data_IF_955243202070
#
_entry.id   IF_955243202070
#
_cell.length_a   1.000
_cell.length_b   1.000
_cell.length_c   1.000
_cell.angle_alpha   90.00
_cell.angle_beta   90.00
_cell.angle_gamma   90.00
#
_symmetry.space_group_name_H-M   'P 1'
#
loop_
_entity.id
_entity.type
_entity.pdbx_description
1 polymer ?
#
# COMPACT_ATOMS: atom_id res chain seq x y z
N UNK A 1 9.08 -4.27 -9.11
CA UNK A 1 10.18 -3.69 -7.97
C UNK A 1 9.20 -4.13 -7.10
N UNK A 2 7.49 -3.64 -6.32
CA UNK A 2 7.09 -4.75 -5.18
C UNK A 2 6.50 -6.19 -5.27
N UNK A 3 6.27 -6.24 -6.88
CA UNK A 3 6.32 -7.98 -7.23
C UNK A 3 7.76 -8.53 -6.69
N UNK A 4 8.86 -8.59 -6.85
CA UNK A 4 10.20 -8.91 -6.66
C UNK A 4 10.08 -8.99 -5.05
N UNK A 5 9.26 -8.30 -3.79
CA UNK A 5 9.67 -8.67 -2.56
C UNK A 5 8.43 -9.73 -1.99
N UNK A 6 7.24 -9.48 -3.01
CA UNK A 6 6.53 -10.37 -2.55
C UNK A 6 6.82 -11.62 -3.31
N UNK A 7 7.05 -12.16 -4.35
CA UNK A 7 7.87 -13.14 -4.94
C UNK A 7 8.65 -13.47 -3.80
N UNK A 8 10.10 -12.96 -3.36
CA UNK A 8 10.88 -12.70 -2.27
C UNK A 8 10.24 -13.75 -1.19
N UNK A 9 8.68 -13.23 -0.77
CA UNK A 9 7.77 -13.29 0.76
C UNK A 9 7.46 -15.05 0.26
N UNK A 10 6.99 -15.27 -0.61
CA UNK A 10 6.09 -15.90 -1.18
C UNK A 10 7.44 -17.50 -1.70
N UNK A 11 8.25 -16.48 -1.61
CA UNK A 11 9.59 -18.36 -1.72
C UNK A 11 10.09 -18.66 -0.16
N UNK A 12 10.12 -17.52 0.97
CA UNK A 12 10.25 -17.70 1.73
C UNK A 12 9.17 -17.87 2.78
N UNK A 13 8.11 -18.48 2.49
CA UNK A 13 6.85 -18.50 3.46
C UNK A 13 7.48 -18.91 4.84
N UNK A 14 8.51 -20.30 4.91
CA UNK A 14 8.75 -20.89 6.22
C UNK A 14 9.07 -20.01 6.84
N UNK A 15 10.34 -19.16 6.74
CA UNK A 15 11.17 -18.50 6.95
C UNK A 15 9.84 -17.02 7.76
N UNK A 16 9.41 -16.68 7.36
CA UNK A 16 8.56 -15.42 7.59
C UNK A 16 7.59 -16.30 8.65
N UNK A 17 6.82 -17.28 8.33
CA UNK A 17 5.83 -17.96 8.94
C UNK A 17 6.82 -18.52 10.77
N UNK A 18 8.02 -18.43 10.31
CA UNK A 18 8.60 -18.70 11.80
C UNK A 18 8.92 -17.65 12.96
N UNK A 19 7.94 -16.75 12.44
CA UNK A 19 8.37 -15.47 13.22
C UNK A 19 7.76 -15.59 14.54
N UNK A 20 7.96 -15.53 15.65
CA UNK A 20 7.39 -16.07 17.08
C UNK A 20 6.51 -14.29 17.77
N UNK A 21 6.39 -12.79 17.42
CA UNK A 21 6.38 -12.16 17.32
C UNK A 21 5.53 -11.09 15.72
N UNK A 22 4.47 -10.32 16.26
CA UNK A 22 4.47 -9.23 14.85
C UNK A 22 5.34 -8.26 14.74
N UNK A 23 5.95 -8.21 15.88
CA UNK A 23 7.35 -7.01 15.68
C UNK A 23 8.29 -7.94 14.52
N UNK A 24 8.81 -8.96 15.20
CA UNK A 24 9.59 -10.03 14.16
C UNK A 24 9.42 -10.16 12.72
N UNK A 25 8.06 -10.30 13.09
CA UNK A 25 7.37 -10.54 10.96
C UNK A 25 7.81 -9.23 10.40
N UNK A 26 7.20 -7.95 10.94
CA UNK A 26 7.01 -6.32 10.40
C UNK A 26 8.24 -6.63 9.87
N UNK A 27 9.26 -6.37 10.80
CA UNK A 27 10.83 -5.96 11.04
C UNK A 27 11.49 -7.19 9.57
N UNK A 28 11.03 -8.57 8.90
CA UNK A 28 11.38 -9.25 8.21
C UNK A 28 10.96 -8.98 7.09
N UNK A 29 10.14 -7.91 7.45
CA UNK A 29 8.80 -7.90 6.16
C UNK A 29 9.86 -6.31 5.29
N UNK A 30 9.83 -5.43 6.39
CA UNK A 30 11.10 -4.25 6.26
C UNK A 30 12.28 -4.81 5.79
N UNK A 31 12.93 -5.67 6.27
CA UNK A 31 14.22 -5.95 5.57
C UNK A 31 13.88 -6.31 3.99
N UNK A 32 12.86 -7.23 3.66
CA UNK A 32 12.55 -7.44 2.13
C UNK A 32 12.97 -6.12 1.36
N UNK A 33 11.66 -5.45 1.69
CA UNK A 33 11.94 -4.00 1.16
C UNK A 33 13.00 -3.03 0.97
N UNK A 34 13.92 -3.20 1.75
CA UNK A 34 15.49 -2.72 1.50
C UNK A 34 16.39 -2.83 0.72
N UNK A 35 15.76 -4.33 0.28
CA UNK A 35 16.49 -5.01 -0.59
C UNK A 35 16.39 -4.25 -2.24
N UNK A 36 15.27 -3.77 -2.41
CA UNK A 36 14.56 -2.93 -3.51
C UNK A 36 14.12 -1.51 -3.77
N UNK A 37 13.93 -1.21 -2.65
CA UNK A 37 13.39 0.27 -1.90
C UNK A 37 14.62 0.74 -0.68
N UNK A 38 14.69 2.15 -1.13
CA UNK A 38 16.06 2.75 0.17
C UNK A 38 14.51 4.02 0.92
N UNK A 39 14.92 3.27 2.31
CA UNK A 39 14.31 3.36 3.36
C UNK A 39 14.43 5.35 3.32
N UNK A 40 13.50 6.06 3.68
CA UNK A 40 13.69 7.54 4.56
C UNK A 40 13.60 7.35 5.80
N UNK A 41 14.71 7.74 6.46
CA UNK A 41 14.50 7.91 7.80
C UNK A 41 14.05 9.30 8.65
N UNK A 42 14.75 9.83 9.81
CA UNK A 42 14.64 10.60 10.53
C UNK A 42 13.39 11.67 10.34
N UNK A 43 13.74 12.58 10.44
CA UNK A 43 12.59 13.83 10.38
C UNK A 43 12.58 14.10 9.10
N UNK A 44 11.01 13.41 8.58
CA UNK A 44 10.95 13.07 7.32
C UNK A 44 10.84 14.59 6.41
N UNK A 45 10.56 15.41 6.90
CA UNK A 45 10.60 16.65 5.90
C UNK A 45 12.04 17.56 5.59
N UNK A 46 12.82 17.22 6.62
CA UNK A 46 14.11 17.67 6.36
C UNK A 46 14.91 16.75 5.35
N UNK A 47 14.81 15.16 5.24
CA UNK A 47 15.20 14.28 4.28
C UNK A 47 14.43 14.47 3.41
N UNK A 48 12.79 15.10 3.38
CA UNK A 48 12.59 15.09 1.79
C UNK A 48 13.00 16.77 1.13
N UNK A 49 13.30 17.98 1.87
CA UNK A 49 13.77 18.88 1.39
C UNK A 49 15.06 18.51 0.42
N UNK A 50 16.10 17.55 0.88
CA UNK A 50 16.71 17.78 0.19
C UNK A 50 17.12 16.64 -0.92
N UNK A 51 15.94 15.40 -0.99
CA UNK A 51 15.28 14.27 -2.10
C UNK A 51 14.85 15.64 -3.24
N UNK A 52 13.23 16.31 -2.24
CA UNK A 52 12.72 17.06 -3.44
C UNK A 52 13.21 18.28 -3.87
N UNK A 53 14.08 18.91 -3.37
CA UNK A 53 14.27 20.46 -3.66
C UNK A 53 13.66 20.92 -3.84
N UNK A 54 12.28 21.10 -2.51
CA UNK A 54 11.25 21.76 -2.19
C UNK A 54 10.98 22.38 -1.42
N UNK A 55 10.84 23.42 -0.35
CA UNK A 55 11.06 23.97 0.99
C UNK A 55 10.01 23.33 1.81
N UNK A 56 10.76 23.19 2.77
CA UNK A 56 9.77 22.08 3.85
C UNK A 56 8.15 22.29 4.22
N UNK A 57 8.02 24.00 3.94
CA UNK A 57 6.70 23.88 3.96
C UNK A 57 5.43 23.28 3.06
N UNK A 58 6.21 23.32 1.48
CA UNK A 58 5.18 22.43 0.84
C UNK A 58 5.88 21.36 0.76
N UNK A 59 6.19 20.47 0.99
CA UNK A 59 6.70 19.35 1.57
C UNK A 59 5.78 18.74 2.46
N UNK A 60 5.65 19.36 3.47
CA UNK A 60 4.71 19.41 4.54
C UNK A 60 3.42 19.26 4.28
N UNK A 61 2.87 20.47 3.29
CA UNK A 61 1.87 20.53 3.08
C UNK A 61 1.02 19.34 1.90
N UNK A 62 2.35 18.67 1.29
CA UNK A 62 1.96 17.72 0.33
C UNK A 62 2.05 16.30 0.85
N UNK A 63 2.86 16.18 1.78
CA UNK A 63 2.59 15.32 2.82
C UNK A 63 1.29 14.93 3.36
N UNK A 64 0.99 16.00 3.91
CA UNK A 64 -0.56 16.06 4.57
C UNK A 64 -1.23 16.23 3.39
N UNK A 65 -1.76 16.34 2.41
CA UNK A 65 -2.35 16.21 1.04
C UNK A 65 -2.59 14.68 1.08
N UNK A 66 -1.43 13.88 0.74
CA UNK A 66 -1.22 12.21 0.87
C UNK A 66 -1.68 11.64 2.05
N UNK A 67 -1.20 11.85 3.07
CA UNK A 67 -1.75 11.41 3.95
C UNK A 67 -3.37 11.32 4.48
N UNK A 68 -4.00 11.90 4.03
CA UNK A 68 -5.93 12.68 3.95
C UNK A 68 -6.11 11.34 2.61
N UNK A 69 -5.59 11.35 1.42
CA UNK A 69 -6.03 10.29 0.88
C UNK A 69 -5.66 8.94 1.36
N UNK A 70 -4.48 8.94 1.97
CA UNK A 70 -3.96 7.29 2.62
C UNK A 70 -5.02 7.19 3.30
N UNK A 71 -5.73 8.08 4.44
CA UNK A 71 -6.45 7.32 5.35
C UNK A 71 -7.86 7.13 5.24
N UNK A 72 -8.32 7.72 3.52
CA UNK A 72 -10.02 7.46 2.99
C UNK A 72 -10.16 6.44 3.55
N UNK A 73 -11.29 6.02 4.05
CA UNK A 73 -11.54 4.85 4.26
C UNK A 73 -12.30 3.82 2.35
N UNK A 74 -12.65 4.83 1.80
CA UNK A 74 -13.02 4.10 0.45
C UNK A 74 -12.69 4.86 -0.86
N UNK A 75 -11.39 5.30 -0.79
CA UNK A 75 -10.81 5.53 -1.45
C UNK A 75 -10.16 4.65 -3.18
N UNK A 76 -11.17 5.12 -4.65
CA UNK A 76 -10.84 3.88 -5.39
C UNK A 76 -9.80 3.94 -6.16
N UNK A 77 -8.90 4.83 -6.06
CA UNK A 77 -7.60 4.96 -6.98
C UNK A 77 -6.70 4.56 -6.62
N UNK A 78 -5.51 4.47 -7.18
CA UNK A 78 -4.44 4.47 -6.93
C UNK A 78 -3.82 5.72 -6.60
N UNK A 79 -3.09 5.76 -5.39
CA UNK A 79 -2.67 6.85 -4.87
C UNK A 79 -1.74 7.95 -5.65
N UNK A 80 -1.68 9.19 -6.13
CA UNK A 80 -0.42 9.45 -6.84
C UNK A 80 1.24 9.99 -5.94
N UNK A 81 1.96 9.76 -6.77
CA UNK A 81 3.01 10.32 -5.92
C UNK A 81 3.61 11.74 -5.82
N UNK A 82 3.11 12.22 -4.92
CA UNK A 82 3.20 14.18 -4.93
C UNK A 82 5.09 14.57 -4.98
N UNK A 83 5.87 13.36 -5.00
CA UNK A 83 7.06 13.05 -4.67
C UNK A 83 8.00 12.95 -5.74
N UNK A 84 8.30 13.75 -7.05
CA UNK A 84 8.91 13.46 -8.23
C UNK A 84 10.46 12.24 -7.78
N UNK A 85 11.00 12.58 -6.89
CA UNK A 85 12.66 12.23 -6.94
C UNK A 85 12.44 10.83 -6.01
N UNK A 86 10.93 10.73 -5.25
CA UNK A 86 10.42 9.56 -4.29
C UNK A 86 9.94 8.11 -5.60
N UNK A 87 11.13 7.44 -6.35
CA UNK A 87 10.61 6.50 -7.21
C UNK A 87 10.88 5.37 -6.98
N UNK A 88 12.05 5.21 -6.11
CA UNK A 88 11.96 3.64 -5.38
C UNK A 88 12.07 3.50 -3.68
N UNK A 89 11.10 4.47 -2.82
CA UNK A 89 11.59 4.53 -1.76
C UNK A 89 10.34 4.20 -0.78
N UNK A 90 10.55 4.01 0.44
CA UNK A 90 9.47 3.68 1.50
C UNK A 90 9.88 4.65 2.94
N UNK A 91 8.45 4.52 3.59
CA UNK A 91 8.49 5.06 4.56
C UNK A 91 8.26 3.97 5.58
N UNK A 92 8.52 3.65 6.83
CA UNK A 92 8.33 2.65 8.35
C UNK A 92 7.51 4.12 8.72
N UNK A 93 6.37 3.40 9.53
CA UNK A 93 5.52 3.87 10.14
C UNK A 93 5.64 5.48 9.88
N UNK A 94 5.30 5.59 8.67
CA UNK A 94 5.14 7.25 8.22
C UNK A 94 3.69 8.35 8.81
N UNK A 95 2.65 8.13 9.62
CA UNK A 95 2.19 8.78 10.54
C UNK A 95 2.23 8.49 12.07
N UNK A 96 3.56 7.68 12.64
CA UNK A 96 3.68 7.32 13.93
C UNK A 96 3.25 5.64 14.33
N UNK A 97 3.49 5.08 15.34
CA UNK A 97 3.61 4.02 15.62
C UNK A 97 2.18 3.71 16.44
N UNK A 98 1.80 2.58 15.99
CA UNK A 98 0.43 1.90 15.87
C UNK A 98 -0.46 2.85 14.62
N UNK A 99 -0.41 3.48 14.30
CA UNK A 99 -1.01 4.26 13.35
C UNK A 99 -0.76 3.69 11.65
N UNK A 100 -2.11 3.06 11.19
CA UNK A 100 -2.31 2.83 9.45
C UNK A 100 -1.60 3.54 8.82
N UNK A 101 -1.08 3.59 7.62
CA UNK A 101 -0.41 2.39 7.30
C UNK A 101 1.19 1.61 7.98
N UNK A 102 1.22 0.27 8.26
CA UNK A 102 3.12 0.46 8.92
C UNK A 102 4.23 0.89 7.63
N UNK A 103 3.73 0.87 6.07
CA UNK A 103 4.68 1.58 5.53
C UNK A 103 3.91 2.26 4.66
N UNK A 104 4.50 2.93 3.52
CA UNK A 104 4.53 4.40 2.68
C UNK A 104 5.41 3.83 1.97
N UNK A 105 4.90 2.85 0.91
CA UNK A 105 6.01 2.68 -0.53
C UNK A 105 5.48 3.91 -1.54
N UNK A 106 6.58 3.61 -2.12
CA UNK A 106 6.73 5.47 -3.30
C UNK A 106 7.19 4.38 -4.50
N UNK A 107 6.66 4.35 -5.73
CA UNK A 107 6.99 3.54 -6.93
C UNK A 107 6.61 4.52 -8.00
N UNK A 108 7.97 5.24 -8.73
CA UNK A 108 7.56 6.31 -9.50
C UNK A 108 6.11 7.43 -9.53
N UNK A 109 5.03 7.06 -9.76
CA UNK A 109 4.18 8.32 -9.81
C UNK A 109 2.93 7.77 -9.15
N UNK A 110 3.13 6.72 -8.11
CA UNK A 110 2.45 5.83 -7.35
C UNK A 110 2.94 5.79 -6.08
N UNK A 111 1.93 5.80 -4.91
CA UNK A 111 1.74 5.76 -3.46
C UNK A 111 1.26 4.10 -2.96
N UNK A 112 1.54 2.90 -2.35
CA UNK A 112 0.71 2.22 -1.48
C UNK A 112 1.34 2.13 -0.37
N UNK A 113 0.01 2.22 0.36
CA UNK A 113 0.34 1.68 2.10
C UNK A 113 0.21 0.50 1.71
N UNK A 114 1.00 -0.33 2.71
CA UNK A 114 1.04 -1.68 3.22
C UNK A 114 0.70 -1.94 5.02
N UNK A 115 -0.33 -2.61 5.18
CA UNK A 115 -0.14 -3.01 6.36
C UNK A 115 -0.27 -4.18 6.63
N UNK A 116 0.52 -4.72 7.84
CA UNK A 116 0.96 -5.91 8.21
C UNK A 116 0.32 -6.46 9.36
N UNK A 117 -0.36 -7.43 9.45
CA UNK A 117 -1.09 -8.30 10.65
C UNK A 117 -0.15 -9.32 10.96
N UNK A 118 -0.33 -10.17 12.05
CA UNK A 118 0.43 -11.10 12.72
C UNK A 118 -0.23 -11.86 13.73
N UNK A 119 -0.65 -13.32 13.35
CA UNK A 119 -1.19 -13.45 14.53
C UNK A 119 -0.43 -14.96 15.12
N UNK A 120 -0.34 -14.85 16.13
CA UNK A 120 0.21 -15.89 17.24
C UNK A 120 -0.43 -17.25 16.95
N UNK A 121 0.08 -18.45 16.60
CA UNK A 121 -0.74 -20.20 16.64
C UNK A 121 -0.41 -20.94 17.98
N UNK A 122 -0.89 -20.19 18.95
CA UNK A 122 -1.05 -20.34 20.20
C UNK A 122 -1.87 -21.70 20.70
N UNK A 123 -2.58 -22.89 19.75
CA UNK A 123 -3.13 -23.48 20.20
C UNK A 123 -2.98 -24.83 19.15
N UNK A 124 -1.51 -25.35 18.71
CA UNK A 124 -1.69 -26.04 17.50
C UNK A 124 -2.35 -26.56 16.24
N UNK A 125 -2.14 -27.04 15.44
CA UNK A 125 -2.97 -26.83 14.44
C UNK A 125 -4.63 -27.51 14.34
N UNK A 126 -5.03 -27.86 15.47
CA UNK A 126 -6.17 -27.70 16.33
C UNK A 126 -7.23 -26.82 16.22
N UNK A 127 -6.20 -26.04 16.27
CA UNK A 127 -7.67 -24.62 16.49
C UNK A 127 -7.45 -23.71 15.97
N UNK A 128 -7.13 -24.04 14.65
CA UNK A 128 -7.39 -22.46 13.53
C UNK A 128 -8.05 -21.09 13.47
N UNK A 129 -9.12 -21.42 14.51
CA UNK A 129 -9.96 -20.26 15.04
C UNK A 129 -9.19 -18.60 15.96
N UNK A 130 -8.19 -19.21 16.82
CA UNK A 130 -7.73 -17.89 17.13
C UNK A 130 -6.37 -17.26 16.32
N UNK A 131 -5.89 -17.69 15.26
CA UNK A 131 -4.62 -17.22 14.47
C UNK A 131 -5.74 -16.46 12.48
N UNK A 132 -6.71 -15.90 12.70
CA UNK A 132 -7.17 -14.88 11.92
C UNK A 132 -7.02 -13.50 11.93
N UNK A 133 -6.72 -13.09 11.14
CA UNK A 133 -6.52 -11.55 11.05
C UNK A 133 -7.89 -10.84 11.29
N UNK A 134 -7.92 -10.14 12.59
CA UNK A 134 -9.00 -9.64 12.86
C UNK A 134 -8.98 -7.90 12.68
N UNK A 135 -9.83 -7.50 11.87
CA UNK A 135 -10.06 -5.86 11.91
C UNK A 135 -10.81 -5.26 12.71
N UNK A 136 -9.77 -4.35 13.65
CA UNK A 136 -10.50 -3.35 14.57
C UNK A 136 -11.39 -2.35 14.25
N UNK A 137 -11.83 -1.31 14.38
CA UNK A 137 -12.99 -0.30 13.97
C UNK A 137 -12.99 0.29 12.69
N UNK A 138 -12.07 -0.19 11.69
CA UNK A 138 -11.41 0.20 10.09
C UNK A 138 -11.94 -1.12 9.31
N UNK A 139 -12.27 -0.77 8.36
CA UNK A 139 -12.37 -1.92 7.09
C UNK A 139 -10.99 -2.07 6.64
N UNK A 140 -10.67 -3.01 5.89
CA UNK A 140 -9.51 -2.76 5.11
C UNK A 140 -9.54 -1.61 3.83
N UNK A 141 -8.54 -1.02 3.64
CA UNK A 141 -8.83 0.03 2.84
C UNK A 141 -8.28 -0.18 1.19
N UNK A 142 -9.17 -0.02 0.27
CA UNK A 142 -9.35 -0.36 -0.77
C UNK A 142 -7.93 -0.25 -1.44
N UNK A 143 -7.48 0.97 -1.62
CA UNK A 143 -6.11 1.00 -2.43
C UNK A 143 -4.96 0.29 -1.54
N UNK A 144 -4.63 -0.06 -0.63
CA UNK A 144 -4.02 -0.62 0.07
C UNK A 144 -3.74 -1.91 0.01
N UNK A 145 -2.42 -2.56 0.29
CA UNK A 145 -2.18 -4.07 0.47
C UNK A 145 -1.94 -4.18 2.00
N UNK A 146 -2.43 -5.52 2.09
CA UNK A 146 -2.61 -6.18 3.68
C UNK A 146 -1.54 -7.19 3.53
N UNK A 147 -0.66 -7.50 4.33
CA UNK A 147 0.13 -8.47 4.44
C UNK A 147 -0.03 -9.55 5.50
N UNK A 148 -0.24 -10.66 5.42
CA UNK A 148 -1.09 -11.49 6.80
C UNK A 148 -0.05 -12.54 7.20
N UNK A 149 0.76 -12.63 8.06
CA UNK A 149 1.13 -14.11 8.92
C UNK A 149 0.56 -14.67 9.62
N UNK A 150 0.51 -15.81 9.59
CA UNK A 150 0.68 -16.45 10.87
C UNK A 150 1.45 -17.44 11.73
N UNK A 151 2.15 -17.49 12.56
CA UNK A 151 3.33 -18.52 13.17
C UNK A 151 3.18 -19.77 13.15
N UNK A 152 3.81 -20.79 12.33
CA UNK A 152 4.39 -21.97 12.25
C UNK A 152 3.03 -22.45 11.15
N UNK A 153 2.44 -21.49 10.17
CA UNK A 153 1.37 -22.30 9.54
C UNK A 153 1.64 -21.33 7.92
N UNK A 154 1.13 -20.15 7.49
CA UNK A 154 1.45 -19.39 6.64
C UNK A 154 1.24 -18.21 6.24
N UNK A 155 1.71 -17.50 5.28
CA UNK A 155 1.58 -16.26 4.81
C UNK A 155 0.34 -15.81 3.87
N UNK A 156 -0.28 -15.08 3.89
CA UNK A 156 -1.34 -14.20 2.65
C UNK A 156 -1.50 -12.90 2.27
N UNK A 157 -1.25 -12.49 1.16
CA UNK A 157 -1.47 -10.91 1.04
C UNK A 157 -2.54 -10.73 0.35
N UNK A 158 -3.06 -9.55 0.18
CA UNK A 158 -4.27 -9.29 -1.01
C UNK A 158 -4.52 -7.50 -0.60
N UNK A 159 -4.94 -7.04 -1.75
CA UNK A 159 -5.34 -5.58 -1.83
C UNK A 159 -6.77 -5.65 -1.32
N UNK A 160 -6.99 -4.37 -0.47
CA UNK A 160 -8.12 -4.37 0.35
C UNK A 160 -9.64 -4.19 -0.51
N UNK A 161 -9.33 -3.96 -2.07
CA UNK A 161 -10.70 -4.02 -2.77
C UNK A 161 -11.15 -5.55 -3.09
N UNK A 162 -10.27 -6.34 -3.10
CA UNK A 162 -9.81 -7.95 -3.16
C UNK A 162 -10.99 -8.42 -2.23
N UNK A 163 -11.05 -8.00 -0.53
CA UNK A 163 -11.91 -8.34 0.15
C UNK A 163 -13.15 -7.95 0.32
N UNK A 164 -13.25 -6.71 -0.46
CA UNK A 164 -14.57 -5.58 0.36
C UNK A 164 -14.64 -5.12 -1.00
N UNK A 165 -16.02 -5.39 -1.56
CA UNK A 165 -16.51 -4.69 -3.06
C UNK A 165 -16.12 -2.81 -2.35
N UNK A 166 -16.80 -2.04 -3.41
CA UNK A 166 -16.69 -0.75 -3.09
C UNK A 166 -18.10 -0.48 -2.55
N UNK A 167 -19.15 -1.37 -3.33
CA UNK A 167 -20.47 -1.22 -2.83
C UNK A 167 -20.88 -1.58 -1.64
N UNK A 168 -20.36 -3.04 -1.38
CA UNK A 168 -20.50 -3.36 -0.03
C UNK A 168 -19.75 -2.65 0.53
N UNK A 169 -18.49 -2.05 0.89
CA UNK A 169 -18.43 -0.81 1.50
C UNK A 169 -19.10 0.04 1.46
N UNK A 170 -19.73 0.85 0.94
CA UNK A 170 -20.22 1.94 1.12
C UNK A 170 -21.83 2.00 2.16
N UNK A 171 -21.95 0.13 1.83
CA UNK A 171 -23.28 0.28 2.63
C UNK A 171 -22.68 0.06 3.95
N UNK A 172 -21.32 -0.40 4.44
CA UNK A 172 -21.04 -1.13 5.68
C UNK A 172 -20.69 0.42 6.19
N UNK A 173 -20.22 1.51 5.83
CA UNK A 173 -20.05 2.63 5.91
C UNK A 173 -20.99 3.79 6.32
N UNK A 174 -21.90 3.74 5.60
CA UNK A 174 -23.28 3.85 5.77
C UNK A 174 -23.84 3.50 7.30
N UNK A 175 -23.51 2.22 7.58
CA UNK A 175 -24.17 1.49 8.86
C UNK A 175 -22.86 2.18 9.88
N UNK A 176 -22.16 1.59 9.71
CA UNK A 176 -21.27 2.20 10.61
C UNK A 176 -21.56 4.03 11.12
N UNK A 177 -21.78 4.79 10.46
CA UNK A 177 -22.11 6.14 10.93
C UNK A 177 -23.44 6.18 11.59
N UNK A 178 -24.43 4.98 10.99
CA UNK A 178 -25.59 5.13 11.85
C UNK A 178 -25.42 4.45 13.41
N UNK A 179 -24.31 3.62 13.65
CA UNK A 179 -23.82 3.28 14.76
C UNK A 179 -22.75 4.22 15.71
N UNK A 180 -22.10 4.49 15.11
CA UNK A 180 -21.14 6.28 15.73
C UNK A 180 -21.99 7.00 16.52
N UNK A 181 -23.34 7.52 15.63
CA UNK A 181 -24.54 8.33 16.18
C UNK A 181 -25.02 7.49 17.58
N UNK A 182 -25.50 6.34 17.34
CA UNK A 182 -26.18 5.81 18.67
C UNK A 182 -25.06 5.88 19.60
N UNK A 183 -23.85 5.20 19.46
CA UNK A 183 -23.13 5.64 20.65
C UNK A 183 -22.85 6.93 20.95
N UNK A 184 -22.54 7.48 20.75
CA UNK A 184 -22.68 9.07 20.74
C UNK A 184 -23.84 9.51 22.29
N UNK A 185 -25.13 8.65 21.43
CA UNK A 185 -26.70 9.17 21.65
C UNK A 185 -26.65 8.64 23.34
N UNK A 186 -26.01 6.98 23.92
CA UNK A 186 -25.81 6.60 24.52
C UNK A 186 -24.82 7.33 25.55
N UNK A 187 -23.53 7.64 25.18
CA UNK A 187 -22.73 9.06 25.77
C UNK A 187 -23.23 9.69 26.67
N UNK A 188 -24.38 10.55 25.56
CA UNK A 188 -24.84 11.57 26.19
C UNK A 188 -25.89 10.78 27.29
N UNK A 189 -26.61 10.25 27.22
CA UNK A 189 -27.83 9.17 27.86
C UNK A 189 -26.95 8.57 28.98
N UNK A 190 -25.52 8.75 29.07
CA UNK A 190 -24.98 8.14 30.54
C UNK A 190 -24.31 9.41 31.39
N UNK A 191 -24.32 10.35 30.72
CA UNK A 191 -23.81 11.78 30.76
C UNK A 191 -23.90 12.26 32.60
N UNK A 192 -25.44 12.02 32.85
CA UNK A 192 -25.67 12.47 33.72
C UNK A 192 -26.66 11.48 34.95
N UNK A 193 -25.71 10.06 34.54
CA UNK A 193 -26.47 9.90 35.74
C UNK A 193 -24.94 8.98 36.76
N UNK A 194 -25.51 8.52 38.28
CA UNK A 194 -24.44 8.11 38.83
C UNK A 194 -24.12 7.12 38.66
N UNK A 195 -22.09 7.77 38.69
CA UNK A 195 -21.80 6.28 37.65
C UNK A 195 -20.10 6.17 38.73
N UNK A 196 -20.95 5.56 40.31
CA UNK A 196 -19.68 5.58 41.29
C UNK A 196 -18.42 5.00 40.76
N UNK A 197 -18.46 3.87 39.90
CA UNK A 197 -17.29 3.14 39.64
C UNK A 197 -16.70 3.90 38.06
N UNK A 198 -17.58 4.26 37.49
CA UNK A 198 -16.59 4.82 36.21
C UNK A 198 -16.52 4.12 35.39
N UNK A 199 -17.86 3.36 35.25
CA UNK A 199 -18.12 2.15 33.94
C UNK A 199 -18.57 3.02 32.36
N UNK A 200 -17.86 2.98 31.83
CA UNK A 200 -18.13 3.35 30.53
C UNK A 200 -18.41 2.84 29.45
N UNK A 201 -19.72 2.28 29.32
CA UNK A 201 -19.63 1.41 28.04
C UNK A 201 -19.26 1.65 26.12
N UNK A 202 -18.86 1.42 25.34
CA UNK A 202 -18.24 1.38 24.14
C UNK A 202 -18.54 0.36 23.39
N UNK A 203 -19.28 0.76 22.07
CA UNK A 203 -19.18 -0.13 20.91
C UNK A 203 -18.45 -0.26 19.64
N UNK A 204 -17.66 -1.87 20.57
CA UNK A 204 -16.26 -2.02 19.13
C UNK A 204 -17.12 -2.86 17.92
N UNK A 205 -16.58 -2.22 16.93
CA UNK A 205 -16.47 -2.91 15.66
C UNK A 205 -15.08 -3.88 15.50
N UNK A 206 -15.59 -5.12 15.05
CA UNK A 206 -15.26 -5.98 14.79
C UNK A 206 -15.02 -7.18 13.82
N UNK A 207 -13.55 -7.50 13.02
CA UNK A 207 -14.39 -8.22 11.74
C UNK A 207 -13.49 -9.39 11.76
N UNK A 208 -13.81 -10.48 11.20
CA UNK A 208 -13.10 -11.79 11.42
C UNK A 208 -13.28 -12.45 9.98
N UNK A 209 -12.45 -13.27 9.40
CA UNK A 209 -12.31 -13.96 8.29
C UNK A 209 -13.13 -15.20 8.82
N UNK A 210 -13.81 -15.35 7.32
CA UNK A 210 -13.92 -16.77 7.32
C UNK A 210 -12.93 -17.87 7.05
N UNK A 211 -13.20 -19.73 7.78
CA UNK A 211 -12.24 -20.76 8.19
C UNK A 211 -11.60 -21.16 6.75
N UNK A 212 -11.70 -20.88 5.77
CA UNK A 212 -11.39 -21.17 4.76
C UNK A 212 -10.86 -19.91 3.91
N UNK A 213 -9.52 -20.25 4.10
CA UNK A 213 -8.60 -18.99 3.39
C UNK A 213 -9.20 -19.42 1.93
N UNK A 214 -9.74 -18.15 1.23
CA UNK A 214 -10.42 -18.36 0.12
C UNK A 214 -9.56 -18.98 -0.99
N UNK A 215 -9.55 -20.42 -1.35
CA UNK A 215 -9.12 -20.76 -2.40
C UNK A 215 -8.51 -19.73 -4.02
N UNK A 216 -9.64 -18.56 -3.90
CA UNK A 216 -9.56 -17.62 -4.74
C UNK A 216 -8.35 -16.59 -4.60
N UNK A 217 -7.80 -16.12 -3.63
CA UNK A 217 -6.68 -15.54 -3.34
C UNK A 217 -5.18 -16.53 -3.08
N UNK A 218 -5.28 -17.18 -3.50
CA UNK A 218 -3.70 -17.98 -4.25
C UNK A 218 -2.98 -16.78 -4.61
N UNK A 219 -1.60 -16.33 -4.60
CA UNK A 219 -1.35 -15.35 -4.64
C UNK A 219 -0.55 -15.35 -6.14
N UNK A 220 -0.77 -16.32 -6.87
CA UNK A 220 -0.90 -15.96 -8.46
C UNK A 220 -2.25 -15.40 -9.10
N UNK A 221 -3.50 -14.85 -8.23
CA UNK A 221 -4.08 -14.02 -8.53
C UNK A 221 -4.07 -12.45 -8.65
N UNK A 222 -2.98 -12.36 -7.79
CA UNK A 222 -2.21 -10.76 -7.38
C UNK A 222 -0.94 -10.62 -8.37
N UNK A 223 -0.90 -11.34 -8.85
CA UNK A 223 0.29 -11.60 -10.22
C UNK A 223 0.08 -11.98 -11.43
N UNK A 224 -1.69 -12.45 -11.51
CA UNK A 224 -2.08 -12.96 -12.87
C UNK A 224 -2.18 -12.36 -13.79
N UNK A 225 -1.76 -12.65 -14.97
CA UNK A 225 -2.23 -12.08 -16.43
C UNK A 225 -3.17 -11.44 -16.48
N UNK A 226 -4.92 -11.99 -15.76
CA UNK A 226 -6.18 -11.15 -15.74
C UNK A 226 -5.88 -9.51 -14.74
N UNK A 227 -4.93 -9.15 -14.74
CA UNK A 227 -4.77 -7.48 -14.45
C UNK A 227 -4.56 -6.77 -15.32
N UNK A 228 -4.12 -7.42 -16.39
CA UNK A 228 -3.88 -6.64 -17.56
C UNK A 228 -5.30 -6.67 -18.67
N UNK A 229 -5.59 -8.23 -18.85
CA UNK A 229 -7.53 -8.18 -19.20
C UNK A 229 -8.21 -6.99 -18.28
N UNK A 230 -8.37 -6.62 -16.83
CA UNK A 230 -9.02 -5.69 -16.37
C UNK A 230 -9.00 -4.51 -16.51
N UNK A 231 -7.45 -4.24 -16.91
CA UNK A 231 -6.77 -3.28 -17.21
C UNK A 231 -7.46 -2.53 -18.43
N UNK A 232 -7.20 -3.61 -19.40
CA UNK A 232 -7.90 -2.76 -21.00
C UNK A 232 -9.62 -2.74 -21.29
N UNK A 233 -9.90 -3.47 -20.12
CA UNK A 233 -11.43 -3.78 -20.14
C UNK A 233 -11.95 -2.43 -19.18
N UNK A 234 -11.20 -2.62 -18.35
CA UNK A 234 -11.52 -0.78 -17.70
C UNK A 234 -11.48 0.49 -18.73
N UNK A 235 -10.37 0.54 -19.15
CA UNK A 235 -10.18 1.66 -20.53
C UNK A 235 -11.30 1.53 -21.72
N UNK A 236 -11.59 0.22 -22.01
CA UNK A 236 -12.81 -0.14 -22.71
C UNK A 236 -14.31 0.37 -22.31
N UNK A 237 -14.72 -0.17 -21.31
CA UNK A 237 -15.92 0.62 -20.87
C UNK A 237 -16.18 1.84 -20.86
N UNK A 238 -15.47 2.49 -19.62
CA UNK A 238 -15.31 3.75 -19.67
C UNK A 238 -15.34 4.72 -21.12
N UNK A 239 -15.15 4.06 -22.91
CA UNK A 239 -14.91 4.65 -24.10
C UNK A 239 -16.55 4.44 -24.55
N UNK A 240 -17.14 3.07 -24.30
CA UNK A 240 -18.46 2.66 -24.57
C UNK A 240 -19.35 2.44 -23.46
N UNK A 241 -19.23 2.89 -22.66
CA UNK A 241 -20.36 3.28 -21.35
C UNK A 241 -21.15 3.93 -22.31
N UNK A 242 -22.84 4.48 -21.70
CA UNK A 242 -23.80 5.15 -22.36
C UNK A 242 -23.67 5.94 -21.11
N UNK A 243 -23.88 7.28 -21.13
CA UNK A 243 -23.75 8.42 -20.29
C UNK A 243 -25.33 8.36 -19.85
N UNK A 244 -25.51 8.94 -18.83
CA UNK A 244 -27.12 9.04 -18.36
C UNK A 244 -27.03 9.26 -16.94
N UNK A 245 -28.67 9.15 -16.38
CA UNK A 245 -28.86 9.31 -14.72
C UNK A 245 -28.45 7.73 -14.12
N UNK A 246 -28.42 6.88 -15.07
CA UNK A 246 -28.20 5.18 -14.93
C UNK A 246 -27.19 5.43 -15.72
N UNK A 247 -26.05 4.94 -15.67
CA UNK A 247 -24.92 4.41 -16.64
C UNK A 247 -24.86 2.94 -17.06
N UNK A 248 -24.61 2.24 -18.48
CA UNK A 248 -24.61 1.02 -18.35
C UNK A 248 -23.94 0.92 -19.44
N UNK A 249 -23.61 -0.34 -20.06
CA UNK A 249 -22.84 -1.11 -20.86
C UNK A 249 -23.71 -1.48 -21.72
N UNK A 250 -23.79 -1.93 -23.16
CA UNK A 250 -24.28 -2.96 -24.18
C UNK A 250 -23.98 -4.70 -23.70
N UNK A 251 -24.37 -5.27 -23.75
CA UNK A 251 -23.52 -6.65 -23.50
C UNK A 251 -22.72 -7.36 -24.68
N UNK A 252 -23.47 -7.14 -25.59
CA UNK A 252 -22.62 -7.09 -27.57
C UNK A 252 -21.26 -6.49 -27.06
N UNK A 253 -20.97 -5.04 -26.72
CA UNK A 253 -20.11 -3.83 -26.84
C UNK A 253 -19.12 -4.81 -25.83
N UNK A 254 -19.07 -5.49 -24.92
CA UNK A 254 -18.25 -6.65 -23.69
C UNK A 254 -18.25 -7.45 -24.55
N UNK A 255 -18.80 -8.30 -25.00
CA UNK A 255 -18.86 -9.83 -25.82
C UNK A 255 -17.75 -9.35 -27.08
N UNK A 256 -17.87 -8.74 -27.93
CA UNK A 256 -17.30 -8.69 -29.26
C UNK A 256 -15.78 -7.77 -28.96
N UNK A 257 -15.79 -7.63 -27.72
CA UNK A 257 -14.21 -7.06 -27.14
C UNK A 257 -13.13 -8.40 -27.55
N UNK A 258 -12.68 -7.99 -28.67
CA UNK A 258 -11.25 -8.96 -28.84
C UNK A 258 -9.91 -8.51 -28.62
N UNK A 259 -9.40 -9.19 -27.51
CA UNK A 259 -8.26 -8.99 -27.28
C UNK A 259 -7.20 -9.39 -27.49
N UNK A 260 -6.50 -8.80 -28.18
CA UNK A 260 -4.72 -9.32 -28.73
C UNK A 260 -4.05 -9.98 -28.09
N UNK A 261 -3.95 -11.45 -27.60
CA UNK A 261 -3.50 -11.99 -26.07
C UNK A 261 -2.40 -12.92 -27.64
N UNK A 262 -1.34 -12.22 -27.16
CA UNK A 262 0.10 -12.84 -28.25
C UNK A 262 0.21 -14.35 -27.26
N UNK A 263 1.21 -15.02 -27.37
CA UNK A 263 2.00 -15.89 -27.39
C UNK A 263 2.49 -16.55 -25.82
N UNK A 264 2.73 -17.43 -25.68
CA UNK A 264 3.03 -17.27 -23.86
C UNK A 264 4.52 -16.40 -23.95
N UNK A 265 5.35 -17.21 -25.02
CA UNK A 265 6.94 -16.74 -25.11
C UNK A 265 6.85 -15.24 -25.87
N UNK A 266 6.27 -14.95 -26.86
CA UNK A 266 6.04 -13.24 -26.67
C UNK A 266 5.47 -12.62 -25.71
N UNK A 267 4.52 -12.96 -25.22
CA UNK A 267 4.54 -12.13 -24.09
C UNK A 267 5.55 -12.12 -22.86
N UNK A 268 6.40 -12.97 -22.20
CA UNK A 268 7.63 -13.19 -21.77
C UNK A 268 8.70 -12.10 -22.52
N UNK A 269 8.75 -12.34 -23.62
CA UNK A 269 9.68 -11.47 -24.67
C UNK A 269 9.57 -10.17 -24.74
N UNK A 270 8.16 -9.60 -24.46
CA UNK A 270 7.50 -8.26 -24.76
C UNK A 270 7.88 -7.96 -23.00
N UNK A 271 7.24 -8.31 -22.13
CA UNK A 271 7.61 -8.59 -20.82
C UNK A 271 9.28 -7.58 -20.55
N UNK A 272 9.86 -8.64 -21.20
CA UNK A 272 11.94 -8.47 -20.70
C UNK A 272 12.07 -7.65 -21.31
N UNK A 273 11.37 -7.45 -22.54
CA UNK A 273 12.52 -6.39 -23.34
C UNK A 273 11.90 -4.44 -22.80
N UNK A 274 10.28 -4.46 -22.34
CA UNK A 274 9.92 -3.32 -21.55
C UNK A 274 10.55 -3.59 -20.44
N UNK A 275 11.03 -4.56 -19.41
CA UNK A 275 11.89 -4.23 -18.26
C UNK A 275 12.71 -3.94 -18.25
N UNK A 276 13.49 -4.22 -19.41
CA UNK A 276 15.34 -4.21 -19.90
C UNK A 276 15.29 -2.40 -19.70
N UNK A 277 14.14 -2.23 -20.67
CA UNK A 277 14.47 -0.46 -21.04
C UNK A 277 13.99 0.23 -19.84
N UNK A 278 12.75 -0.09 -18.91
CA UNK A 278 12.70 0.67 -17.21
C UNK A 278 13.90 0.51 -16.41
N UNK A 279 14.94 -0.77 -16.51
CA UNK A 279 16.00 -1.11 -15.92
C UNK A 279 16.79 0.07 -16.37
N UNK A 280 17.11 0.47 -17.93
CA UNK A 280 18.04 1.25 -18.32
C UNK A 280 17.86 2.76 -17.54
N UNK A 281 16.56 3.20 -18.29
CA UNK A 281 15.70 4.67 -17.84
C UNK A 281 16.59 4.49 -15.99
N UNK A 282 16.00 3.60 -15.43
CA UNK A 282 16.57 4.07 -14.26
C UNK A 282 18.34 4.29 -13.87
N UNK A 283 18.81 3.57 -14.68
CA UNK A 283 20.53 3.40 -14.48
C UNK A 283 20.66 4.83 -14.77
N UNK A 284 20.36 5.24 -16.00
CA UNK A 284 20.02 7.04 -16.63
C UNK A 284 20.18 7.90 -15.67
N UNK A 285 18.64 7.82 -15.19
CA UNK A 285 18.38 8.57 -13.85
C UNK A 285 19.15 8.56 -12.78
N UNK A 286 19.91 7.84 -12.52
CA UNK A 286 20.39 7.51 -11.22
C UNK A 286 22.19 8.13 -11.16
N UNK A 287 22.48 7.76 -12.63
CA UNK A 287 23.77 8.37 -12.96
C UNK A 287 23.44 9.87 -13.30
N UNK A 288 22.76 10.44 -13.72
CA UNK A 288 22.27 11.99 -13.58
C UNK A 288 22.26 12.57 -12.77
N UNK A 289 21.15 11.78 -11.65
CA UNK A 289 21.77 12.24 -10.33
C UNK A 289 22.95 12.02 -9.26
N UNK A 290 23.74 11.42 -9.58
CA UNK A 290 24.72 11.42 -8.93
C UNK A 290 26.21 12.33 -9.67
N UNK A 291 25.49 12.57 -10.76
CA UNK A 291 26.16 13.85 -11.70
C UNK A 291 25.96 15.45 -11.16
N UNK A 292 24.53 15.60 -10.58
CA UNK A 292 23.99 16.43 -10.09
C UNK A 292 24.54 16.90 -8.77
N UNK A 293 24.65 15.99 -7.73
CA UNK A 293 25.27 15.51 -6.42
C UNK A 293 27.03 15.96 -6.62
N UNK A 294 27.71 15.63 -7.60
CA UNK A 294 28.90 16.20 -7.73
C UNK A 294 29.44 17.37 -8.02
N UNK A 295 28.34 18.09 -8.91
CA UNK A 295 28.08 19.48 -9.41
C UNK A 295 27.99 20.32 -8.25
N UNK A 296 26.75 20.09 -7.68
CA UNK A 296 27.01 20.80 -6.53
C UNK A 296 27.43 20.90 -4.91
N UNK A 297 28.49 19.78 -5.00
CA UNK A 297 29.25 19.56 -4.16
C UNK A 297 30.26 20.45 -4.13
N UNK A 298 30.70 20.21 -5.77
CA UNK A 298 32.13 21.22 -6.17
C UNK A 298 31.91 22.96 -6.25
N UNK A 299 30.79 23.06 -6.80
CA UNK A 299 30.38 24.42 -6.94
C UNK A 299 29.77 24.83 -5.31
N UNK A 300 29.73 23.81 -4.29
CA UNK A 300 30.08 24.29 -2.75
C UNK A 300 31.41 24.72 -2.38
N UNK A 301 32.03 23.42 -2.83
CA UNK A 301 33.50 23.37 -2.62
C UNK A 301 34.25 25.10 -3.38
N UNK A 302 33.97 25.21 -4.21
CA UNK A 302 34.48 26.38 -5.37
C UNK A 302 33.93 27.65 -4.32
N UNK A 303 32.74 28.03 -4.24
CA UNK A 303 32.16 29.25 -3.85
C UNK A 303 32.47 29.45 -2.21
N UNK A 304 32.99 28.06 -1.50
CA UNK A 304 33.53 28.42 -0.24
C UNK A 304 35.06 28.46 -0.21
N UNK A 305 35.72 28.43 -1.21
CA UNK A 305 37.41 28.79 -1.36
C UNK A 305 38.07 27.74 -0.94
N UNK A 306 37.15 25.98 -0.60
CA UNK A 306 37.67 25.02 -0.34
C UNK A 306 39.07 24.33 -1.61
N UNK A 307 38.26 24.70 -2.37
CA UNK A 307 38.88 24.01 -3.37
C UNK A 307 39.45 25.31 -4.45
N UNK A 308 40.47 25.46 -4.54
CA UNK A 308 40.78 26.39 -5.17
C UNK A 308 41.26 26.89 -6.98
N UNK A 309 40.90 26.95 -8.18
CA UNK A 309 41.58 26.74 -9.25
C UNK A 309 42.60 27.41 -9.49
N UNK A 310 43.89 26.22 -9.92
CA UNK A 310 45.13 26.99 -10.07
C UNK A 310 44.69 27.64 -11.50
N UNK A 311 45.52 28.95 -11.57
CA UNK A 311 45.81 29.83 -12.62
C UNK A 311 46.70 28.89 -13.39
N UNK A 312 46.23 28.80 -14.98
CA UNK A 312 47.38 28.33 -15.60
C UNK A 312 48.02 29.82 -16.50
#
# INVERSE_FOLDING_TARGET
>A
MLEKVFQEITNKRKFFASSSTGEQFENQFRNELKKHFSEINGDLTEELSHIEEKPNKEIKTAFNQLKKQVLEKNHPHTLKNPFSNLTSHFLYQPFGSQNYPDFLVFIFDHVVGIEIKFSKNDKGEKNIQTSRPMWNSNLPKPNAIYVYGVANADITFFKGSDILSYETREVLLKYFDTLDKDEESLKNALKDLENPFGFAPYIRKAYEHKKEFSNHHQIESFFSRNHILTMFLQSHIQTNKNEGNTPYIVMATLKDFEILLPPLDEQIAIANILSALDHEIISLKNKKRQFENIKKALNHDLMSAKIRVLKK
#
